data_IF_050086777929
#
_entry.id   IF_050086777929
#
_cell.length_a   1.000
_cell.length_b   1.000
_cell.length_c   1.000
_cell.angle_alpha   90.00
_cell.angle_beta   90.00
_cell.angle_gamma   90.00
#
_symmetry.space_group_name_H-M   'P 1'
#
loop_
_entity.id
_entity.type
_entity.pdbx_description
1 polymer ?
#
# COMPACT_ATOMS: atom_id res chain seq x y z
N UNK A 1 -13.18 23.82 -5.87
CA UNK A 1 -13.55 22.43 -5.24
C UNK A 1 -12.69 21.60 -6.14
N UNK A 2 -12.72 20.07 -6.00
CA UNK A 2 -11.69 19.30 -6.34
C UNK A 2 -10.17 19.63 -6.26
N UNK A 3 -10.04 18.78 -5.18
CA UNK A 3 -8.75 17.92 -5.00
C UNK A 3 -7.96 17.92 -3.84
N UNK A 4 -8.74 17.59 -2.33
CA UNK A 4 -7.96 17.30 -1.40
C UNK A 4 -7.16 16.13 -1.66
N UNK A 5 -5.91 16.02 -1.38
CA UNK A 5 -5.30 15.35 -2.21
C UNK A 5 -5.28 13.71 -1.12
N UNK A 6 -5.57 12.70 -1.78
CA UNK A 6 -5.93 11.63 -1.86
C UNK A 6 -4.68 10.37 -1.03
N UNK A 7 -4.40 11.60 0.56
CA UNK A 7 -3.49 10.61 1.31
C UNK A 7 -4.43 9.92 2.25
N UNK A 8 -4.50 8.60 2.56
CA UNK A 8 -5.17 7.31 3.25
C UNK A 8 -6.68 7.21 2.47
N UNK A 9 -6.93 6.62 2.12
CA UNK A 9 -7.95 5.91 1.24
C UNK A 9 -8.48 5.26 2.30
N UNK A 10 -8.65 5.61 3.57
CA UNK A 10 -8.99 4.84 4.49
C UNK A 10 -10.48 4.94 4.62
N UNK A 11 -11.31 4.52 4.64
CA UNK A 11 -12.99 4.31 4.34
C UNK A 11 -13.26 4.01 6.26
N UNK A 12 -13.64 5.03 6.95
CA UNK A 12 -14.21 4.51 7.97
C UNK A 12 -15.45 3.66 7.98
N UNK A 13 -15.38 2.38 8.18
CA UNK A 13 -16.82 1.61 7.87
C UNK A 13 -16.76 0.84 9.33
N UNK A 14 -17.33 0.22 9.56
CA UNK A 14 -17.83 -0.24 10.94
C UNK A 14 -17.53 -1.71 10.57
N UNK A 15 -16.32 -2.62 10.16
CA UNK A 15 -16.76 -3.96 9.92
C UNK A 15 -15.37 -4.61 10.65
N UNK A 16 -15.28 -6.01 10.31
CA UNK A 16 -14.78 -7.06 11.52
C UNK A 16 -13.20 -6.90 11.26
N UNK A 17 -13.07 -6.59 9.68
CA UNK A 17 -11.82 -6.44 9.30
C UNK A 17 -10.75 -4.54 9.73
N UNK A 18 -11.49 -4.16 10.05
CA UNK A 18 -11.34 -2.69 10.26
C UNK A 18 -11.18 -2.77 11.46
N UNK A 19 -11.39 -3.78 12.44
CA UNK A 19 -11.35 -3.47 14.05
C UNK A 19 -10.14 -4.85 14.55
N UNK A 20 -9.49 -5.44 13.19
CA UNK A 20 -8.29 -6.52 13.36
C UNK A 20 -6.76 -5.62 13.74
N UNK A 21 -6.35 -6.04 14.38
CA UNK A 21 -4.89 -5.53 14.91
C UNK A 21 -3.96 -5.34 13.45
N UNK A 22 -3.38 -3.95 13.30
CA UNK A 22 -2.41 -3.75 12.38
C UNK A 22 -1.60 -4.66 11.45
N UNK A 23 -0.79 -5.22 12.69
CA UNK A 23 0.08 -6.56 12.56
C UNK A 23 -0.26 -7.67 11.90
N UNK A 24 -1.18 -8.00 12.88
CA UNK A 24 -2.18 -9.23 11.36
C UNK A 24 -2.80 -8.99 10.39
N UNK A 25 -3.22 -7.70 10.42
CA UNK A 25 -3.45 -7.27 8.58
C UNK A 25 -2.46 -7.05 7.33
N UNK A 26 -1.28 -6.69 7.98
CA UNK A 26 0.01 -6.52 7.49
C UNK A 26 1.10 -7.88 6.99
N UNK A 27 0.95 -8.73 8.03
CA UNK A 27 1.33 -10.52 7.77
C UNK A 27 0.45 -10.82 7.03
N UNK A 28 -0.78 -11.01 7.17
CA UNK A 28 -2.07 -11.69 6.67
C UNK A 28 -2.16 -11.04 4.81
N UNK A 29 -1.68 -9.89 4.73
CA UNK A 29 -1.42 -9.44 3.27
C UNK A 29 -0.22 -9.92 2.56
N UNK A 30 0.72 -10.09 3.41
CA UNK A 30 1.94 -10.60 2.48
C UNK A 30 1.91 -12.26 2.83
N UNK A 31 0.99 -12.62 3.60
CA UNK A 31 1.18 -14.19 3.72
C UNK A 31 0.21 -14.48 2.10
N UNK A 32 -0.93 -13.74 2.14
CA UNK A 32 -1.72 -13.85 1.47
C UNK A 32 -0.70 -13.86 -0.32
N UNK A 33 0.04 -12.79 -0.29
CA UNK A 33 0.66 -12.56 -1.64
C UNK A 33 1.67 -13.58 -2.39
N UNK A 34 2.46 -14.26 -0.74
CA UNK A 34 3.22 -15.68 -1.26
C UNK A 34 1.78 -16.92 -1.42
N UNK A 35 0.90 -17.55 -0.67
CA UNK A 35 -0.21 -18.03 -1.41
C UNK A 35 -0.19 -17.68 -2.67
N UNK A 36 -0.71 -16.88 -3.38
CA UNK A 36 -0.85 -16.74 -4.81
C UNK A 36 0.09 -17.25 -5.62
N UNK A 37 1.16 -17.15 -5.11
CA UNK A 37 2.41 -17.62 -5.86
C UNK A 37 2.60 -18.31 -5.92
N UNK A 38 1.68 -19.55 -5.09
CA UNK A 38 1.75 -21.34 -4.67
C UNK A 38 1.02 -21.81 -5.52
N UNK A 39 0.03 -21.14 -6.37
CA UNK A 39 -1.37 -21.14 -6.70
C UNK A 39 -1.27 -21.57 -8.23
N UNK A 40 -0.79 -22.88 -8.48
CA UNK A 40 -0.63 -22.98 -9.92
C UNK A 40 -1.88 -23.99 -10.82
N UNK A 41 -2.81 -24.40 -10.12
CA UNK A 41 -4.55 -25.30 -10.22
C UNK A 41 -4.96 -24.17 -10.81
N UNK A 42 -6.13 -24.08 -11.33
CA UNK A 42 -7.76 -23.58 -11.63
C UNK A 42 -8.33 -23.60 -10.12
N UNK A 43 -8.21 -25.06 -9.83
CA UNK A 43 -9.33 -24.84 -8.53
C UNK A 43 -8.36 -24.32 -7.13
N UNK A 44 -7.00 -24.15 -7.09
CA UNK A 44 -6.29 -23.47 -5.92
C UNK A 44 -6.58 -21.80 -6.58
N UNK A 45 -6.71 -21.40 -7.86
CA UNK A 45 -7.10 -19.71 -8.12
C UNK A 45 -8.61 -19.77 -7.73
N UNK A 46 -9.42 -20.46 -8.10
CA UNK A 46 -10.79 -20.26 -7.81
C UNK A 46 -11.07 -20.33 -6.24
N UNK A 47 -10.22 -21.19 -5.29
CA UNK A 47 -10.19 -20.47 -4.20
C UNK A 47 -9.74 -19.75 -2.65
N UNK A 48 -8.36 -19.05 -3.78
CA UNK A 48 -8.19 -17.67 -3.96
C UNK A 48 -9.46 -16.63 -4.40
N UNK A 49 -9.60 -16.60 -5.22
CA UNK A 49 -11.10 -15.63 -5.83
C UNK A 49 -11.67 -15.62 -4.78
N UNK A 50 -11.90 -17.21 -4.56
CA UNK A 50 -13.71 -16.91 -3.05
C UNK A 50 -13.42 -16.47 -1.90
N UNK A 51 -11.80 -16.53 -1.72
CA UNK A 51 -11.69 -16.21 -0.02
C UNK A 51 -11.37 -14.66 -0.28
N UNK A 52 -10.51 -14.14 -1.39
CA UNK A 52 -10.63 -12.87 -1.42
C UNK A 52 -11.74 -11.84 -1.31
N UNK A 53 -13.23 -12.69 -2.36
CA UNK A 53 -14.57 -11.51 -2.69
C UNK A 53 -15.32 -12.03 -0.68
N UNK A 54 -15.09 -13.28 0.04
CA UNK A 54 -14.91 -13.09 0.97
C UNK A 54 -14.66 -12.02 2.61
N UNK A 55 -13.00 -11.96 2.02
CA UNK A 55 -12.47 -10.68 2.52
C UNK A 55 -12.99 -9.12 1.98
N UNK A 56 -13.41 -9.04 1.00
CA UNK A 56 -14.48 -7.64 0.13
C UNK A 56 -15.48 -7.79 0.76
N UNK A 57 -16.20 -8.80 1.06
CA UNK A 57 -17.91 -9.02 1.93
C UNK A 57 -17.88 -8.28 3.18
N UNK A 58 -16.46 -8.98 4.11
CA UNK A 58 -16.35 -8.63 5.77
C UNK A 58 -15.64 -7.49 5.37
N UNK A 59 -15.36 -6.51 4.47
CA UNK A 59 -14.66 -5.17 4.86
C UNK A 59 -15.91 -3.97 4.68
N UNK A 60 -16.63 -4.57 4.42
CA UNK A 60 -18.42 -3.61 3.79
C UNK A 60 -18.20 -2.60 3.21
N UNK A 61 -16.83 -2.57 2.11
CA UNK A 61 -16.27 -1.14 1.27
C UNK A 61 -16.93 -1.72 -0.06
N UNK A 62 -17.59 -0.01 -0.32
CA UNK A 62 -17.52 -0.51 -1.84
C UNK A 62 -17.10 -0.90 -3.20
N UNK A 63 -17.40 -1.84 -4.11
CA UNK A 63 -16.66 -2.66 -5.39
C UNK A 63 -16.02 -1.12 -5.85
N UNK A 64 -17.00 -0.42 -6.08
CA UNK A 64 -16.16 0.65 -6.88
C UNK A 64 -14.98 1.16 -6.49
N UNK A 65 -14.97 0.72 -4.95
CA UNK A 65 -13.15 0.88 -4.45
C UNK A 65 -12.03 0.50 -5.03
N UNK A 66 -12.27 -0.91 -4.92
CA UNK A 66 -11.54 -2.07 -6.08
C UNK A 66 -11.12 -1.72 -7.00
N UNK A 67 -12.11 -1.55 -7.73
CA UNK A 67 -12.18 -1.21 -9.32
C UNK A 67 -11.31 0.10 -9.56
N UNK A 68 -11.41 1.16 -8.57
CA UNK A 68 -10.61 1.95 -9.14
C UNK A 68 -8.98 1.49 -8.28
N UNK A 69 -8.56 0.62 -7.54
CA UNK A 69 -7.43 0.50 -7.33
C UNK A 69 -6.76 -0.31 -8.42
N UNK A 70 -7.83 -1.45 -9.43
CA UNK A 70 -7.01 -1.90 -10.23
C UNK A 70 -7.11 -1.21 -11.74
N UNK A 71 -7.67 -0.19 -11.78
CA UNK A 71 -7.51 0.82 -13.05
C UNK A 71 -6.58 1.27 -13.80
N UNK A 72 -5.82 1.88 -12.44
CA UNK A 72 -4.54 2.70 -13.36
C UNK A 72 -3.66 1.41 -13.66
N UNK A 73 -3.50 0.01 -13.12
CA UNK A 73 -2.73 -0.60 -13.05
C UNK A 73 -3.37 -1.55 -14.17
N UNK A 74 -4.35 -1.55 -15.04
CA UNK A 74 -4.98 -2.51 -16.33
C UNK A 74 -4.29 -2.29 -17.66
N UNK A 75 -3.54 -1.22 -17.79
CA UNK A 75 -2.28 -1.20 -18.79
C UNK A 75 -1.65 -2.04 -18.59
N UNK A 76 -0.79 -2.47 -17.41
CA UNK A 76 0.16 -2.70 -17.34
C UNK A 76 -0.33 -4.63 -16.97
N UNK A 77 -1.46 -5.20 -16.47
CA UNK A 77 -1.70 -6.12 -16.56
C UNK A 77 -1.84 -6.64 -18.08
N UNK A 78 -2.64 -5.77 -18.95
CA UNK A 78 -3.06 -5.83 -20.11
C UNK A 78 -1.58 -6.24 -20.91
N UNK A 79 -0.97 -5.68 -20.88
CA UNK A 79 0.26 -5.55 -21.56
C UNK A 79 1.38 -6.72 -21.31
N UNK A 80 1.27 -6.97 -20.16
CA UNK A 80 2.00 -8.62 -19.72
C UNK A 80 1.20 -9.69 -20.08
N UNK A 81 -0.06 -9.58 -19.66
CA UNK A 81 -0.69 -10.79 -20.51
C UNK A 81 -0.66 -10.88 -22.02
N UNK A 82 -0.28 -9.56 -22.44
CA UNK A 82 -0.31 -9.98 -24.05
C UNK A 82 0.83 -10.60 -24.49
N UNK A 83 1.64 -9.91 -23.84
CA UNK A 83 3.38 -10.64 -23.93
C UNK A 83 3.22 -11.73 -23.81
N UNK A 84 2.62 -12.48 -22.72
CA UNK A 84 2.65 -13.85 -22.14
C UNK A 84 1.78 -14.81 -23.62
N UNK A 85 1.06 -14.02 -23.36
CA UNK A 85 -0.01 -14.62 -24.76
C UNK A 85 0.76 -14.99 -26.13
N UNK A 86 1.25 -14.06 -26.39
CA UNK A 86 2.43 -14.00 -28.07
C UNK A 86 3.84 -14.31 -27.88
N UNK A 87 4.45 -14.81 -26.68
CA UNK A 87 6.07 -14.93 -26.31
C UNK A 87 6.24 -16.06 -25.64
N UNK A 88 4.82 -16.97 -24.88
CA UNK A 88 4.94 -18.16 -24.47
C UNK A 88 5.30 -19.58 -25.21
N UNK A 89 6.14 -20.01 -24.94
CA UNK A 89 6.95 -20.82 -26.00
C UNK A 89 6.54 -22.03 -25.04
N UNK A 90 5.63 -23.04 -25.29
CA UNK A 90 5.25 -24.40 -25.12
C UNK A 90 3.91 -24.56 -25.29
N UNK A 91 3.79 -26.20 -25.37
CA UNK A 91 2.24 -26.61 -25.49
C UNK A 91 1.84 -26.82 -27.65
N UNK A 92 0.66 -26.89 -27.97
CA UNK A 92 -0.14 -26.94 -29.22
C UNK A 92 -0.25 -25.98 -29.76
N UNK A 93 0.58 -25.47 -30.93
CA UNK A 93 0.26 -23.92 -31.39
C UNK A 93 -1.15 -24.19 -31.77
N UNK A 94 -2.03 -22.99 -31.72
CA UNK A 94 -3.11 -22.75 -32.08
C UNK A 94 -3.41 -21.83 -33.75
N UNK A 95 -2.34 -20.85 -33.28
CA UNK A 95 -2.36 -19.99 -34.32
C UNK A 95 -0.86 -19.39 -34.14
N UNK A 96 -0.15 -19.31 -35.23
CA UNK A 96 1.16 -18.88 -35.09
C UNK A 96 0.98 -17.88 -36.58
N UNK A 97 1.72 -16.28 -36.58
CA UNK A 97 2.04 -15.62 -37.38
C UNK A 97 3.43 -14.98 -37.11
N UNK A 98 4.33 -15.38 -38.14
CA UNK A 98 5.52 -15.28 -38.28
C UNK A 98 6.36 -15.33 -36.42
N UNK A 99 6.08 -14.47 -35.69
CA UNK A 99 6.97 -14.23 -34.30
C UNK A 99 6.25 -13.81 -33.46
N UNK A 100 4.61 -13.97 -33.57
CA UNK A 100 3.41 -14.19 -32.59
C UNK A 100 2.82 -15.92 -33.07
N UNK A 101 3.12 -16.67 -31.64
CA UNK A 101 2.72 -17.99 -31.44
C UNK A 101 1.71 -17.90 -30.42
N UNK A 102 0.27 -18.23 -30.80
CA UNK A 102 -0.20 -18.31 -29.78
C UNK A 102 -0.30 -19.69 -29.25
N UNK A 103 -0.13 -20.54 -28.20
CA UNK A 103 -0.34 -21.36 -27.64
C UNK A 103 -1.43 -21.94 -26.74
N UNK A 104 -1.72 -23.00 -26.33
CA UNK A 104 -2.99 -23.21 -25.55
C UNK A 104 -2.12 -23.00 -23.84
N UNK A 105 -0.98 -23.13 -23.81
CA UNK A 105 -0.70 -22.59 -22.34
C UNK A 105 -0.31 -21.23 -22.40
N UNK A 106 0.28 -20.50 -23.33
CA UNK A 106 0.04 -19.44 -23.14
C UNK A 106 -1.32 -18.35 -23.06
N UNK A 107 -2.39 -18.97 -23.40
CA UNK A 107 -3.71 -18.29 -23.03
C UNK A 107 -3.94 -19.09 -21.54
N UNK A 108 -3.77 -20.07 -21.10
CA UNK A 108 -3.73 -20.42 -19.58
C UNK A 108 -3.02 -19.84 -18.40
N UNK A 109 -1.63 -19.41 -18.69
CA UNK A 109 -0.74 -18.31 -18.33
C UNK A 109 -1.15 -17.02 -18.48
N UNK A 110 -1.45 -16.74 -19.50
CA UNK A 110 -1.90 -14.84 -19.54
C UNK A 110 -3.27 -14.79 -18.56
N UNK A 111 -4.38 -15.97 -18.70
CA UNK A 111 -5.83 -15.79 -17.72
C UNK A 111 -4.90 -15.98 -16.09
N UNK A 112 -4.08 -16.41 -15.63
CA UNK A 112 -3.74 -16.97 -14.19
C UNK A 112 -2.58 -15.79 -14.20
N UNK A 113 -2.17 -15.06 -15.22
CA UNK A 113 -1.72 -13.81 -14.49
C UNK A 113 -2.65 -12.60 -14.24
N UNK A 114 -3.27 -12.85 -14.96
CA UNK A 114 -4.67 -11.69 -14.78
C UNK A 114 -4.44 -12.11 -13.75
N UNK A 115 -5.44 -12.97 -13.41
CA UNK A 115 -6.12 -13.23 -11.76
C UNK A 115 -4.59 -12.91 -10.68
N UNK A 116 -4.08 -13.88 -10.67
CA UNK A 116 -2.57 -13.20 -9.92
C UNK A 116 -2.91 -11.84 -9.52
N UNK A 117 -2.44 -10.62 -11.24
CA UNK A 117 -2.63 -9.43 -10.58
C UNK A 117 -3.42 -8.86 -9.78
N UNK A 118 -4.77 -9.05 -10.31
CA UNK A 118 -6.06 -8.94 -9.45
C UNK A 118 -5.84 -9.10 -8.05
N UNK A 119 -5.50 -10.17 -7.76
CA UNK A 119 -5.55 -10.92 -6.21
C UNK A 119 -4.77 -9.96 -5.73
N UNK A 120 -3.78 -9.56 -5.76
CA UNK A 120 -2.39 -8.86 -5.45
C UNK A 120 -2.65 -7.18 -4.95
N UNK A 121 -3.51 -7.14 -6.16
CA UNK A 121 -4.26 -5.37 -6.19
C UNK A 121 -5.01 -5.52 -5.02
N UNK A 122 -5.83 -6.24 -4.88
CA UNK A 122 -7.15 -6.13 -4.38
C UNK A 122 -6.58 -6.63 -2.59
N UNK A 123 -6.06 -7.14 -2.46
CA UNK A 123 -5.83 -7.73 -0.80
C UNK A 123 -5.08 -6.50 -0.58
N UNK A 124 -3.92 -5.99 -1.42
CA UNK A 124 -3.48 -4.89 -0.96
C UNK A 124 -4.60 -3.41 -0.77
N UNK A 125 -5.76 -3.58 -1.54
CA UNK A 125 -6.55 -2.22 -1.80
C UNK A 125 -7.53 -2.43 -0.34
N UNK A 126 -7.40 -3.98 0.31
CA UNK A 126 -7.88 -4.11 1.31
C UNK A 126 -7.20 -3.63 2.60
N UNK A 127 -5.91 -3.50 2.88
CA UNK A 127 -5.25 -3.63 3.44
C UNK A 127 -5.14 -2.30 3.55
N UNK A 128 -5.23 -1.54 2.81
CA UNK A 128 -5.02 0.33 2.41
C UNK A 128 -6.36 0.67 2.88
N UNK A 129 -7.50 -0.06 2.30
CA UNK A 129 -8.86 0.98 2.96
C UNK A 129 -9.12 0.44 4.23
N UNK A 130 -8.70 -0.45 4.96
CA UNK A 130 -9.04 -0.98 6.09
C UNK A 130 -8.02 -0.54 7.04
N UNK A 131 -7.18 0.06 6.90
CA UNK A 131 -6.49 0.89 8.22
C UNK A 131 -5.76 2.15 7.76
N UNK A 132 -5.86 2.71 8.78
CA UNK A 132 -5.38 4.16 8.76
C UNK A 132 -3.47 3.83 8.56
N UNK A 133 -3.28 5.38 8.17
CA UNK A 133 -1.54 5.13 7.68
C UNK A 133 -0.62 5.48 9.33
N UNK A 134 -1.12 5.75 9.92
CA UNK A 134 -0.79 5.99 11.49
C UNK A 134 -0.58 4.30 12.06
N UNK A 135 -1.79 4.00 11.88
CA UNK A 135 -1.93 2.19 12.14
C UNK A 135 -0.88 1.46 11.72
N UNK A 136 -0.93 1.82 10.11
CA UNK A 136 0.42 0.59 9.23
C UNK A 136 1.67 1.24 9.99
N UNK A 137 1.92 2.39 10.46
CA UNK A 137 2.75 2.51 10.58
C UNK A 137 3.25 1.96 12.10
N UNK A 138 2.43 2.15 13.07
CA UNK A 138 2.89 1.52 14.00
C UNK A 138 2.39 0.29 14.10
N UNK A 139 1.83 -0.62 13.05
CA UNK A 139 2.06 -2.26 12.67
C UNK A 139 3.94 -2.31 12.03
N UNK A 140 3.97 -1.86 11.40
CA UNK A 140 5.66 -2.09 10.38
C UNK A 140 6.63 -1.79 11.97
N UNK A 141 6.41 -0.76 12.92
CA UNK A 141 7.35 -0.18 13.62
C UNK A 141 7.21 -1.57 14.68
N UNK A 142 6.29 -2.67 15.11
CA UNK A 142 6.52 -3.13 15.79
C UNK A 142 6.91 -4.96 14.98
N UNK A 143 6.69 -4.92 14.07
CA UNK A 143 7.02 -6.26 13.44
C UNK A 143 8.36 -5.61 12.89
N UNK A 144 9.00 -4.41 12.68
CA UNK A 144 10.08 -4.25 12.93
C UNK A 144 11.29 -4.46 14.05
N UNK A 145 10.40 -4.46 15.01
CA UNK A 145 10.96 -4.48 16.60
C UNK A 145 12.27 -5.52 16.65
N UNK A 146 12.15 -6.73 16.30
CA UNK A 146 12.83 -7.96 16.35
C UNK A 146 14.47 -7.33 15.45
N UNK A 147 14.25 -6.03 14.44
CA UNK A 147 15.76 -5.95 14.01
C UNK A 147 16.42 -5.07 15.04
N UNK A 148 16.12 -4.85 16.12
CA UNK A 148 16.54 -4.09 17.18
C UNK A 148 17.40 -4.77 17.49
N UNK A 149 17.48 -5.98 17.68
CA UNK A 149 18.95 -6.99 17.74
C UNK A 149 20.04 -6.91 17.29
N UNK A 150 19.82 -6.70 15.81
CA UNK A 150 20.91 -6.47 14.63
C UNK A 150 21.05 -4.74 14.70
N UNK A 151 21.16 -3.98 16.05
CA UNK A 151 21.91 -2.82 16.45
C UNK A 151 21.07 -1.77 15.05
N UNK A 152 19.48 -2.22 14.62
CA UNK A 152 18.92 -0.93 14.16
C UNK A 152 17.62 -0.10 14.59
N UNK A 153 17.67 1.17 14.47
CA UNK A 153 17.29 1.86 15.45
C UNK A 153 15.93 2.04 14.85
N UNK A 154 15.66 1.01 15.34
CA UNK A 154 14.03 0.96 15.00
C UNK A 154 12.99 1.50 15.93
N UNK A 155 13.31 2.05 16.77
CA UNK A 155 12.21 2.99 17.76
C UNK A 155 12.65 4.64 17.74
N UNK A 156 13.65 4.76 16.54
CA UNK A 156 13.81 6.56 15.99
C UNK A 156 13.13 6.41 14.69
N UNK A 157 13.23 5.80 13.90
CA UNK A 157 12.74 5.44 13.16
C UNK A 157 11.36 5.45 12.51
N UNK A 158 11.03 4.72 13.94
CA UNK A 158 9.45 4.77 14.23
C UNK A 158 8.82 6.47 14.62
N UNK A 159 9.72 6.91 15.52
CA UNK A 159 9.85 8.45 15.94
C UNK A 159 9.55 9.47 14.35
N UNK A 160 10.67 8.88 13.68
CA UNK A 160 10.74 9.95 12.48
C UNK A 160 9.61 9.70 11.14
N UNK A 161 9.09 8.72 11.12
CA UNK A 161 7.83 8.43 10.64
C UNK A 161 6.70 8.74 11.51
N UNK A 162 6.35 8.96 12.41
CA UNK A 162 4.98 9.22 13.00
C UNK A 162 5.45 10.84 13.26
N UNK A 163 6.56 11.42 12.84
CA UNK A 163 6.64 13.22 13.02
C UNK A 163 6.43 13.44 11.42
N UNK A 164 6.79 12.54 10.62
CA UNK A 164 6.96 12.53 9.11
C UNK A 164 4.82 12.87 8.81
N UNK A 165 4.36 11.48 9.19
CA UNK A 165 3.29 10.97 8.61
C UNK A 165 1.79 12.28 9.44
N UNK A 166 2.73 13.01 11.04
CA UNK A 166 1.66 14.36 11.56
C UNK A 166 2.04 15.26 10.60
N UNK A 167 2.97 15.33 10.41
CA UNK A 167 3.82 16.58 9.52
C UNK A 167 2.99 17.08 7.83
N UNK A 168 2.91 15.71 7.34
CA UNK A 168 2.51 15.84 5.79
C UNK A 168 1.33 16.71 5.75
N UNK A 169 0.27 16.71 6.40
CA UNK A 169 -0.94 18.04 5.99
C UNK A 169 -0.83 18.94 6.58
N UNK A 170 0.03 19.30 7.42
CA UNK A 170 0.42 20.75 7.59
C UNK A 170 0.95 21.38 6.50
N UNK A 171 2.07 20.64 6.24
CA UNK A 171 3.30 20.62 5.20
C UNK A 171 2.16 20.82 3.35
N UNK A 172 1.40 20.24 3.53
CA UNK A 172 0.41 20.15 2.43
C UNK A 172 -0.77 22.01 2.14
N UNK A 173 -1.44 21.94 3.38
CA UNK A 173 -1.71 23.51 3.86
C UNK A 173 -1.00 24.69 3.48
N UNK A 174 0.40 24.41 4.18
CA UNK A 174 1.20 25.32 3.86
C UNK A 174 1.85 26.06 2.30
N UNK A 175 2.05 24.45 1.37
CA UNK A 175 2.23 24.60 0.25
C UNK A 175 1.04 25.17 -0.17
N UNK A 176 -0.27 25.33 -0.45
CA UNK A 176 -1.67 25.46 -0.58
C UNK A 176 -1.57 27.52 -0.15
N UNK A 177 -0.83 27.38 1.21
CA UNK A 177 -1.25 29.22 1.65
C UNK A 177 -0.19 29.63 0.74
N UNK A 178 1.38 29.06 0.54
CA UNK A 178 2.50 29.62 -0.45
C UNK A 178 1.97 30.32 -1.75
N UNK A 179 1.24 28.86 -2.50
CA UNK A 179 1.19 28.73 -3.36
C UNK A 179 0.32 30.08 -3.99
N UNK A 180 -1.12 30.01 -2.85
CA UNK A 180 -2.37 31.29 -3.20
C UNK A 180 -1.59 32.32 -2.98
N UNK A 181 -0.80 32.49 -2.21
CA UNK A 181 -0.15 34.22 -1.65
C UNK A 181 0.32 34.24 -3.34
N UNK A 182 1.58 33.42 -4.04
CA UNK A 182 1.98 33.72 -5.30
C UNK A 182 1.11 34.23 -6.06
N UNK A 183 0.23 33.36 -6.09
CA UNK A 183 -1.02 33.72 -7.22
C UNK A 183 -1.73 35.10 -6.78
N UNK A 184 -1.58 35.67 -5.61
CA UNK A 184 -2.22 36.62 -5.61
C UNK A 184 -0.93 37.99 -6.12
N UNK A 185 -0.11 37.42 -6.22
CA UNK A 185 1.60 38.15 -6.44
C UNK A 185 1.17 37.88 -8.04
N UNK A 186 0.75 37.37 -8.95
CA UNK A 186 0.65 37.40 -10.39
C UNK A 186 1.10 36.17 -10.79
N UNK A 187 1.75 35.35 -10.22
CA UNK A 187 2.39 34.44 -10.56
C UNK A 187 1.45 33.29 -11.14
N UNK A 188 1.39 32.66 -12.29
CA UNK A 188 0.98 31.79 -13.20
C UNK A 188 1.44 30.69 -13.07
N UNK A 189 1.33 29.47 -12.60
CA UNK A 189 1.96 28.38 -12.38
C UNK A 189 2.11 27.46 -13.55
N UNK A 190 1.38 27.92 -14.57
CA UNK A 190 0.61 26.88 -15.67
C UNK A 190 1.16 27.58 -17.08
N UNK A 191 1.41 28.40 -17.00
CA UNK A 191 1.67 28.84 -17.76
C UNK A 191 3.71 29.35 -18.71
N UNK A 192 3.44 28.87 -19.56
CA UNK A 192 5.23 28.97 -20.30
C UNK A 192 5.80 26.72 -20.17
N UNK A 193 7.29 27.18 -21.20
CA UNK A 193 7.57 25.46 -21.21
C UNK A 193 7.72 24.86 -19.67
N UNK A 194 8.03 23.40 -19.77
CA UNK A 194 8.22 22.93 -19.13
C UNK A 194 9.70 23.71 -17.82
N UNK A 195 10.87 23.62 -18.23
CA UNK A 195 11.38 24.66 -17.24
C UNK A 195 11.16 25.87 -16.76
N UNK A 196 10.15 26.53 -17.30
CA UNK A 196 9.81 28.00 -16.94
C UNK A 196 8.63 27.73 -16.01
N UNK A 197 8.29 26.55 -16.19
CA UNK A 197 7.06 26.18 -14.94
C UNK A 197 8.03 25.35 -13.82
N UNK A 198 8.93 24.85 -13.87
CA UNK A 198 10.03 24.55 -13.08
C UNK A 198 10.55 25.51 -12.02
N UNK A 199 11.14 26.09 -12.84
CA UNK A 199 11.12 27.53 -12.29
C UNK A 199 11.08 28.55 -11.25
N UNK A 200 8.96 28.35 -11.76
CA UNK A 200 8.50 28.98 -10.62
C UNK A 200 7.98 28.39 -9.59
N UNK A 201 7.99 27.21 -9.46
CA UNK A 201 8.34 26.84 -8.47
C UNK A 201 8.96 27.14 -6.99
N UNK A 202 10.58 27.39 -7.87
CA UNK A 202 11.40 27.72 -6.88
C UNK A 202 11.14 28.78 -5.50
N UNK A 203 9.91 30.24 -5.83
CA UNK A 203 9.56 30.44 -5.00
C UNK A 203 8.51 30.48 -4.11
N UNK A 204 7.90 29.04 -4.09
CA UNK A 204 7.33 28.25 -3.18
C UNK A 204 8.13 27.28 -2.61
N UNK A 205 9.43 26.79 -3.12
CA UNK A 205 10.04 25.67 -2.60
C UNK A 205 10.71 26.09 -1.68
N UNK A 206 11.53 27.72 -1.51
CA UNK A 206 12.56 28.42 -0.34
C UNK A 206 11.88 28.41 0.40
N UNK A 207 10.44 29.16 0.61
CA UNK A 207 9.61 29.69 1.85
C UNK A 207 9.32 28.64 2.42
N UNK A 208 8.56 27.19 1.40
CA UNK A 208 8.50 25.67 2.13
C UNK A 208 10.00 25.19 2.99
N UNK A 209 11.09 25.19 2.64
CA UNK A 209 12.14 24.95 3.50
C UNK A 209 12.15 25.43 4.58
N UNK A 210 12.42 26.73 4.22
CA UNK A 210 12.75 27.77 5.60
C UNK A 210 12.12 27.76 6.84
N UNK A 211 10.74 27.73 6.26
CA UNK A 211 9.60 27.22 7.59
C UNK A 211 9.74 25.33 7.85
N UNK A 212 10.13 24.25 6.86
CA UNK A 212 10.20 23.35 7.85
C UNK A 212 11.64 23.22 8.46
N UNK A 213 12.91 24.02 8.09
CA UNK A 213 13.79 23.55 9.40
C UNK A 213 13.35 24.39 10.66
N UNK A 214 13.13 25.61 10.45
CA UNK A 214 12.31 25.95 11.39
C UNK A 214 11.62 25.73 12.46
N UNK A 215 10.77 24.92 11.74
CA UNK A 215 9.80 23.80 12.43
C UNK A 215 10.39 22.52 13.03
N UNK A 216 11.61 22.08 12.33
CA UNK A 216 12.20 21.29 12.86
C UNK A 216 13.42 21.62 14.07
N UNK A 217 13.83 22.47 14.17
CA UNK A 217 14.32 23.14 15.50
C UNK A 217 13.54 23.24 16.87
N UNK A 218 12.36 23.88 16.29
CA UNK A 218 11.15 23.93 17.45
C UNK A 218 11.04 22.77 18.23
N UNK A 219 10.74 21.90 17.04
CA UNK A 219 10.06 20.37 17.62
C UNK A 219 11.41 19.97 18.32
N UNK A 220 12.53 19.79 17.50
CA UNK A 220 14.19 19.43 18.85
C UNK A 220 13.99 20.06 20.11
N UNK A 221 13.91 21.26 19.78
CA UNK A 221 13.92 22.36 20.98
C UNK A 221 12.47 21.70 22.22
N UNK A 222 11.42 21.41 21.74
CA UNK A 222 10.15 21.43 22.49
C UNK A 222 10.30 19.64 22.95
N UNK A 223 11.04 18.71 22.00
CA UNK A 223 11.53 17.73 22.63
C UNK A 223 12.62 17.56 23.53
N UNK A 224 13.62 18.02 23.76
CA UNK A 224 14.72 18.28 25.00
C UNK A 224 14.26 18.85 25.95
N UNK A 225 13.31 19.63 25.86
CA UNK A 225 12.52 20.86 26.81
C UNK A 225 11.82 19.60 27.67
N UNK A 226 10.96 18.53 26.97
CA UNK A 226 10.20 17.66 27.48
C UNK A 226 11.13 15.92 28.31
N UNK A 227 12.48 16.44 27.88
CA UNK A 227 13.08 15.14 28.49
C UNK A 227 13.54 14.36 27.57
N UNK A 228 12.94 14.22 26.31
CA UNK A 228 13.28 13.62 25.05
C UNK A 228 14.85 13.52 25.10
N UNK A 229 15.12 11.77 24.98
CA UNK A 229 16.26 11.27 24.91
C UNK A 229 16.52 10.10 23.81
N UNK A 230 17.54 10.61 22.81
CA UNK A 230 17.53 9.68 21.22
C UNK A 230 18.04 8.09 21.85
N UNK A 231 17.01 7.05 22.02
CA UNK A 231 18.00 5.94 22.02
C UNK A 231 17.81 5.30 23.70
N UNK A 232 17.51 6.31 24.10
CA UNK A 232 17.15 6.06 25.78
C UNK A 232 15.68 4.87 25.96
N UNK A 233 15.60 3.93 26.67
CA UNK A 233 14.74 3.02 27.00
C UNK A 233 12.70 4.11 27.41
N UNK A 234 12.05 3.48 26.83
CA UNK A 234 11.12 4.41 26.54
C UNK A 234 9.76 3.42 26.47
N UNK A 235 8.43 4.09 27.27
CA UNK A 235 7.08 3.74 27.58
C UNK A 235 6.63 4.32 26.36
N UNK A 236 5.79 3.39 25.61
CA UNK A 236 4.25 3.32 24.31
C UNK A 236 2.96 3.74 24.94
N UNK A 237 2.74 5.21 25.04
CA UNK A 237 1.11 5.14 25.36
C UNK A 237 0.30 4.34 24.46
N UNK A 238 0.75 4.78 23.05
CA UNK A 238 -0.32 3.56 22.13
C UNK A 238 0.39 2.44 21.79
N UNK A 239 -0.33 1.38 22.53
CA UNK A 239 0.20 0.03 22.89
C UNK A 239 -0.91 -0.65 21.60
N UNK A 240 -0.71 -1.57 20.32
CA UNK A 240 -1.36 -2.18 19.40
C UNK A 240 -1.99 -3.72 20.46
N UNK A 241 -2.92 -3.91 20.92
CA UNK A 241 -3.15 -5.07 21.22
C UNK A 241 -3.85 -6.14 21.02
N UNK A 242 -3.68 -7.17 20.71
CA UNK A 242 -4.05 -8.23 20.12
C UNK A 242 -5.20 -9.10 20.56
N UNK A 243 -6.05 -8.65 19.88
CA UNK A 243 -7.30 -9.43 20.58
C UNK A 243 -7.71 -10.86 19.55
N UNK A 244 -8.87 -11.54 20.38
CA UNK A 244 -9.42 -13.26 19.91
C UNK A 244 -9.59 -13.08 18.69
N UNK A 245 -10.02 -11.78 17.91
CA UNK A 245 -10.25 -12.11 16.42
C UNK A 245 -9.45 -11.95 15.47
N UNK A 246 -7.76 -11.47 16.08
CA UNK A 246 -6.60 -12.13 15.55
C UNK A 246 -6.29 -13.47 15.40
N UNK A 247 -6.38 -13.74 16.49
CA UNK A 247 -6.26 -15.41 16.32
C UNK A 247 -7.18 -16.03 15.38
N UNK A 248 -8.47 -15.90 15.17
CA UNK A 248 -9.28 -16.16 14.38
C UNK A 248 -9.11 -15.89 12.68
N UNK A 249 -8.24 -14.49 12.57
CA UNK A 249 -8.09 -13.93 11.71
C UNK A 249 -6.52 -14.75 11.00
N UNK A 250 -5.61 -15.51 11.80
CA UNK A 250 -4.49 -16.03 11.37
C UNK A 250 -5.12 -17.82 11.24
N UNK A 251 -6.05 -18.13 12.12
CA UNK A 251 -6.43 -19.76 11.71
C UNK A 251 -6.71 -19.72 10.37
N UNK A 252 -7.90 -18.73 9.81
CA UNK A 252 -8.29 -18.93 8.27
C UNK A 252 -7.47 -18.84 7.54
N UNK A 253 -5.94 -18.02 7.88
CA UNK A 253 -4.99 -18.43 6.52
C UNK A 253 -4.79 -19.20 6.79
N UNK A 254 -3.94 -19.70 8.23
CA UNK A 254 -3.44 -21.15 8.41
C UNK A 254 -4.43 -22.08 7.24
N UNK A 255 -5.79 -22.06 7.39
CA UNK A 255 -6.37 -23.40 6.75
C UNK A 255 -6.75 -23.36 5.47
N UNK A 256 -6.76 -21.99 5.17
CA UNK A 256 -6.67 -21.51 3.38
C UNK A 256 -5.10 -21.79 3.08
N UNK A 257 -4.43 -21.87 3.81
CA UNK A 257 -3.01 -22.73 2.83
C UNK A 257 -2.87 -24.20 3.25
N UNK A 258 -3.37 -24.26 3.76
CA UNK A 258 -3.14 -26.21 4.14
C UNK A 258 -4.18 -26.69 3.13
N UNK A 259 -5.42 -26.49 3.07
CA UNK A 259 -6.55 -26.09 2.05
C UNK A 259 -5.56 -26.40 0.65
N UNK A 260 -4.56 -25.22 0.35
CA UNK A 260 -4.57 -24.72 -1.15
C UNK A 260 -2.90 -25.71 -0.96
N UNK A 261 -2.45 -26.60 0.07
CA UNK A 261 -1.80 -27.28 -0.49
C UNK A 261 -2.00 -28.52 -0.83
N UNK A 262 -2.99 -29.51 -0.26
CA UNK A 262 -4.01 -30.30 -0.40
C UNK A 262 -4.04 -30.12 -1.98
N UNK A 263 -5.01 -29.22 -2.55
CA UNK A 263 -5.46 -29.14 -3.57
C UNK A 263 -4.68 -28.98 -4.55
N UNK A 264 -3.17 -28.95 -4.41
CA UNK A 264 -2.49 -28.19 -5.28
C UNK A 264 -1.92 -29.80 -5.53
N UNK A 265 -1.81 -30.52 -4.36
CA UNK A 265 -1.04 -32.18 -4.65
C UNK A 265 -2.12 -33.07 -5.55
N UNK A 266 -3.44 -32.49 -5.62
CA UNK A 266 -4.35 -32.92 -6.93
C UNK A 266 -4.45 -32.30 -8.19
#
# INVERSE_FOLDING_TARGET
MNSKVFFGLYVPTNSILHRLDPRMKIIACFWYVVIVFLANNVLTNVLLGLFLLFLIWLSKVSLKMYWQGIKPLMWVILLTAAVQLFFSTGGQPIWQWHFLNITSLGIIQSIYLIFRFAFIITISTVLTVTTTTLQLAAGIESLLKPLSYLKVPVSQLAMMLSIALRFIPTIMDEIQTIMDAQRARGMDFSAGNLFQRAKRLVPVMIPLFVSSFKRADDLALAMEARGYQPGAPRTAYRQLRWHMNDNWAFLTYVVLTVALIVLRQI
#
